data_IF_663575911182
#
_entry.id   IF_663575911182
#
_cell.length_a   1.000
_cell.length_b   1.000
_cell.length_c   1.000
_cell.angle_alpha   90.00
_cell.angle_beta   90.00
_cell.angle_gamma   90.00
#
_symmetry.space_group_name_H-M   'P 1'
#
loop_
_entity.id
_entity.type
_entity.pdbx_description
1 polymer ?
#
# COMPACT_ATOMS: atom_id res chain seq x y z
N UNK A 1 9.61 -12.93 -3.75
CA UNK A 1 9.54 -12.78 -2.29
C UNK A 1 9.39 -11.35 -1.76
N UNK A 2 11.10 -11.30 -1.80
CA UNK A 2 11.45 -10.14 -1.00
C UNK A 2 10.52 -8.79 -1.45
N UNK A 3 10.75 -8.82 -2.66
CA UNK A 3 9.89 -7.95 -3.23
C UNK A 3 8.29 -7.39 -2.70
N UNK A 4 7.74 -8.38 -2.42
CA UNK A 4 6.18 -8.51 -1.83
C UNK A 4 6.48 -7.70 -0.20
N UNK A 5 7.19 -8.07 0.53
CA UNK A 5 7.63 -7.53 1.92
C UNK A 5 7.69 -5.80 1.41
N UNK A 6 9.00 -6.26 0.54
CA UNK A 6 9.54 -4.27 0.62
C UNK A 6 8.24 -3.47 0.18
N UNK A 7 6.83 -4.43 -0.93
CA UNK A 7 5.74 -3.43 -0.54
C UNK A 7 4.68 -3.36 0.80
N UNK A 8 5.16 -3.81 1.48
CA UNK A 8 4.11 -4.02 2.59
C UNK A 8 3.60 -5.43 3.18
N UNK A 9 3.93 -6.68 2.44
CA UNK A 9 3.39 -7.79 2.98
C UNK A 9 4.15 -8.77 4.18
N UNK A 10 3.92 -9.14 5.07
CA UNK A 10 4.11 -10.03 6.08
C UNK A 10 4.73 -11.60 5.17
N UNK A 11 5.29 -12.39 5.65
CA UNK A 11 5.55 -13.71 5.91
C UNK A 11 5.90 -14.76 6.78
N UNK A 12 5.29 -15.59 6.86
CA UNK A 12 6.04 -16.41 7.87
C UNK A 12 6.96 -17.61 6.74
N UNK A 13 8.23 -17.76 7.46
CA UNK A 13 9.09 -18.82 6.74
C UNK A 13 9.03 -20.14 7.83
N UNK A 14 9.00 -21.23 7.26
CA UNK A 14 8.73 -22.26 7.59
C UNK A 14 9.78 -23.25 7.06
N UNK A 15 10.72 -24.27 7.76
CA UNK A 15 11.46 -25.50 7.18
C UNK A 15 11.12 -26.58 7.80
N UNK A 16 10.77 -27.51 7.25
CA UNK A 16 10.45 -28.98 7.11
C UNK A 16 8.97 -29.05 7.90
N UNK A 17 7.90 -27.88 7.63
CA UNK A 17 6.31 -27.75 8.22
C UNK A 17 6.80 -27.16 9.51
N UNK A 18 8.15 -26.99 10.34
CA UNK A 18 7.71 -25.89 11.47
C UNK A 18 8.58 -24.37 11.08
N UNK A 19 7.74 -23.49 11.24
CA UNK A 19 7.88 -22.18 11.46
C UNK A 19 9.46 -21.42 12.19
N UNK A 20 9.94 -20.85 11.52
CA UNK A 20 11.18 -21.23 11.66
C UNK A 20 11.27 -18.75 11.83
N UNK A 21 10.75 -18.07 11.48
CA UNK A 21 11.17 -17.05 11.33
C UNK A 21 9.72 -16.25 10.15
N UNK A 22 9.58 -15.09 10.52
CA UNK A 22 8.97 -13.58 10.38
C UNK A 22 9.74 -12.91 9.75
N UNK A 23 9.04 -12.64 8.44
CA UNK A 23 9.81 -11.59 7.36
C UNK A 23 8.57 -10.63 7.22
N UNK A 24 8.97 -9.25 7.90
CA UNK A 24 7.74 -8.36 8.22
C UNK A 24 8.43 -7.06 7.67
N UNK A 25 7.89 -6.24 6.71
CA UNK A 25 8.37 -5.02 6.28
C UNK A 25 8.83 -3.73 7.49
N UNK A 26 9.73 -3.09 7.73
CA UNK A 26 10.35 -2.24 8.43
C UNK A 26 9.14 -0.81 8.49
N UNK A 27 8.79 -0.40 9.41
CA UNK A 27 7.82 0.76 9.31
C UNK A 27 8.89 1.70 8.99
N UNK A 28 8.10 2.63 7.85
CA UNK A 28 8.65 3.92 7.17
C UNK A 28 8.45 4.87 8.18
N UNK A 29 8.88 5.50 8.10
CA UNK A 29 8.80 7.06 8.93
C UNK A 29 7.60 7.25 8.32
N UNK A 30 6.64 8.24 9.58
CA UNK A 30 5.30 8.55 9.09
C UNK A 30 5.50 10.01 8.64
N UNK A 31 4.61 10.06 7.56
CA UNK A 31 4.65 11.59 6.76
C UNK A 31 3.84 12.32 7.85
N UNK A 32 4.79 13.61 8.29
CA UNK A 32 3.85 14.53 9.74
C UNK A 32 2.06 15.09 8.55
N UNK A 33 1.71 14.61 9.05
CA UNK A 33 -0.13 15.18 8.74
C UNK A 33 0.61 16.96 8.03
N UNK A 34 0.95 17.46 8.58
CA UNK A 34 1.38 18.98 7.83
C UNK A 34 2.38 19.10 6.47
N UNK A 35 3.19 17.85 6.26
CA UNK A 35 3.62 17.63 5.21
C UNK A 35 2.78 17.25 4.09
N UNK A 36 1.69 16.10 4.50
CA UNK A 36 0.65 15.23 3.43
C UNK A 36 -0.32 16.78 3.31
N UNK A 37 -1.06 17.73 4.25
CA UNK A 37 -1.73 18.34 3.56
C UNK A 37 -0.55 20.11 2.80
N UNK A 38 -0.09 20.06 3.14
CA UNK A 38 1.16 20.46 2.07
C UNK A 38 1.15 20.08 1.03
N UNK A 39 1.38 19.18 0.62
CA UNK A 39 1.72 18.10 -0.87
C UNK A 39 0.46 17.94 -1.56
N UNK A 40 -0.80 18.07 -0.58
CA UNK A 40 -2.40 18.37 -0.92
C UNK A 40 -2.40 19.45 -1.73
N UNK A 41 -2.57 20.77 -1.27
CA UNK A 41 -2.50 22.06 -1.99
C UNK A 41 -2.01 22.09 -3.16
N UNK A 42 -0.84 21.13 -3.69
CA UNK A 42 -0.53 21.75 -4.89
C UNK A 42 -1.29 20.40 -6.39
N UNK A 43 -1.90 19.44 -5.09
CA UNK A 43 -2.91 18.75 -6.38
C UNK A 43 -3.35 19.44 -7.47
N UNK A 44 -3.70 19.14 -8.45
CA UNK A 44 -4.79 20.37 -9.73
C UNK A 44 -6.68 19.66 -8.98
N UNK A 45 -7.31 20.43 -8.79
CA UNK A 45 -9.28 20.03 -8.44
C UNK A 45 -9.31 18.55 -9.67
N UNK A 46 -9.93 17.68 -8.75
CA UNK A 46 -10.38 16.64 -9.40
C UNK A 46 -11.72 16.61 -9.35
N UNK A 47 -12.52 16.13 -9.98
CA UNK A 47 -14.05 15.57 -10.41
C UNK A 47 -14.02 14.17 -9.32
N UNK A 48 -14.28 13.67 -8.05
CA UNK A 48 -14.26 12.69 -7.42
C UNK A 48 -15.96 11.83 -8.12
N UNK A 49 -16.39 12.08 -8.88
CA UNK A 49 -17.88 11.43 -9.44
C UNK A 49 -16.78 10.86 -10.52
N UNK A 50 -16.27 11.67 -11.87
CA UNK A 50 -15.79 11.11 -12.68
C UNK A 50 -14.64 10.76 -12.33
N UNK A 51 -13.63 10.78 -10.98
CA UNK A 51 -12.66 9.56 -10.86
C UNK A 51 -12.98 8.32 -10.10
N UNK A 52 -14.29 8.35 -10.05
CA UNK A 52 -14.96 7.21 -9.05
C UNK A 52 -15.14 6.18 -10.25
N UNK A 53 -16.02 6.84 -11.13
CA UNK A 53 -16.14 6.14 -12.68
C UNK A 53 -15.26 5.29 -13.03
N UNK A 54 -14.24 5.85 -13.49
CA UNK A 54 -12.61 5.74 -14.26
C UNK A 54 -11.98 4.69 -13.69
N UNK A 55 -12.23 4.80 -12.33
CA UNK A 55 -11.82 3.33 -11.15
C UNK A 55 -12.76 2.19 -11.62
N UNK A 56 -13.60 1.91 -11.46
CA UNK A 56 -14.73 1.39 -11.38
C UNK A 56 -14.93 0.32 -12.44
N UNK A 57 -14.44 1.51 -13.65
CA UNK A 57 -14.29 0.65 -14.78
C UNK A 57 -13.05 0.10 -15.23
N UNK A 58 -11.90 -0.32 -14.83
CA UNK A 58 -10.75 -0.67 -14.76
C UNK A 58 -10.27 -1.80 -13.61
N UNK A 59 -10.79 -1.25 -12.48
CA UNK A 59 -10.70 -2.29 -11.32
C UNK A 59 -11.52 -3.39 -11.14
N UNK A 60 -10.88 -4.79 -11.07
CA UNK A 60 -11.50 -5.88 -11.09
C UNK A 60 -11.65 -6.02 -9.21
N UNK A 61 -13.18 -6.37 -9.03
CA UNK A 61 -13.28 -6.41 -7.68
C UNK A 61 -13.23 -8.03 -6.89
N UNK A 62 -12.93 -8.58 -7.92
CA UNK A 62 -12.55 -10.19 -7.39
C UNK A 62 -11.27 -10.35 -6.86
N UNK A 63 -10.79 -9.54 -6.14
CA UNK A 63 -9.32 -8.97 -5.98
C UNK A 63 -9.07 -10.15 -4.05
#
# INVERSE_FOLDING_TARGET
>A
MLDRVARGASMTITRDGAEVAELRPLRKRAVPAAELVAAWRLLPSVDADELRRDLDAVVDPSW
#
